data_IF_322421416565
#
_entry.id   IF_322421416565
#
_cell.length_a   1.000
_cell.length_b   1.000
_cell.length_c   1.000
_cell.angle_alpha   90.00
_cell.angle_beta   90.00
_cell.angle_gamma   90.00
#
_symmetry.space_group_name_H-M   'P 1'
#
loop_
_entity.id
_entity.type
_entity.pdbx_description
1 polymer ?
#
# COMPACT_ATOMS: atom_id res chain seq x y z
N UNK A 1 -1.62 -9.43 -4.01
CA UNK A 1 -2.68 -8.85 -5.43
C UNK A 1 -2.17 -8.22 -5.92
N UNK A 2 -2.60 -7.92 -7.27
CA UNK A 2 -2.61 -7.09 -8.06
C UNK A 2 -4.13 -6.44 -7.77
N UNK A 3 -3.88 -5.09 -8.16
CA UNK A 3 -5.26 -4.06 -8.09
C UNK A 3 -4.87 -2.93 -9.46
N UNK A 4 -5.61 -2.53 -9.81
CA UNK A 4 -5.53 -1.99 -11.44
C UNK A 4 -6.22 -0.64 -11.18
N UNK A 5 -6.55 0.69 -11.90
CA UNK A 5 -7.50 1.75 -12.11
C UNK A 5 -8.90 1.40 -11.54
N UNK A 6 -9.37 0.08 -12.64
CA UNK A 6 -10.74 -0.23 -12.63
C UNK A 6 -11.47 -1.12 -11.19
N UNK A 7 -10.66 -1.87 -10.56
CA UNK A 7 -10.60 -2.45 -9.61
C UNK A 7 -10.12 -2.39 -7.94
N UNK A 8 -9.62 -1.38 -7.92
CA UNK A 8 -8.65 -0.70 -6.74
C UNK A 8 -9.48 -0.62 -6.06
N UNK A 9 -10.67 0.69 -5.67
CA UNK A 9 -11.52 1.33 -4.86
C UNK A 9 -12.38 0.09 -4.57
N UNK A 10 -13.20 -0.60 -5.84
CA UNK A 10 -13.75 -1.20 -5.24
C UNK A 10 -13.71 -2.42 -4.48
N UNK A 11 -12.33 -3.29 -4.84
CA UNK A 11 -12.31 -4.27 -3.28
C UNK A 11 -11.44 -3.58 -2.45
N UNK A 12 -10.91 -2.71 -2.62
CA UNK A 12 -10.19 -1.99 -0.96
C UNK A 12 -11.63 -1.60 -0.20
N UNK A 13 -12.72 -1.24 -0.71
CA UNK A 13 -14.04 -0.92 0.31
C UNK A 13 -14.23 -2.05 0.53
N UNK A 14 -14.66 -3.37 0.07
CA UNK A 14 -15.38 -4.57 0.03
C UNK A 14 -13.96 -5.84 1.31
N UNK A 15 -13.00 -5.20 1.14
CA UNK A 15 -12.55 -5.79 1.67
C UNK A 15 -12.33 -6.16 3.47
N UNK A 16 -12.11 -6.85 4.07
CA UNK A 16 -12.14 -6.83 5.92
C UNK A 16 -10.49 -7.16 6.36
N UNK A 17 -10.28 -5.89 7.43
CA UNK A 17 -8.65 -5.83 8.06
C UNK A 17 -8.17 -5.26 7.34
N UNK A 18 -6.95 -5.04 7.41
CA UNK A 18 -5.88 -4.41 6.95
C UNK A 18 -5.36 -4.83 5.75
N UNK A 19 -4.86 -3.90 4.92
CA UNK A 19 -4.26 -4.20 3.39
C UNK A 19 -3.42 -3.24 2.94
N UNK A 20 -2.26 -3.52 3.08
CA UNK A 20 -0.70 -2.44 3.01
C UNK A 20 -0.91 -2.27 1.10
N UNK A 21 -1.10 -1.35 0.71
CA UNK A 21 -1.00 -1.13 -0.28
C UNK A 21 0.25 -0.27 -1.03
N UNK A 22 0.83 -1.14 -2.47
CA UNK A 22 2.28 -0.71 -2.58
C UNK A 22 1.89 -0.49 -3.99
N UNK A 23 2.55 0.81 -4.08
CA UNK A 23 2.81 1.54 -5.78
C UNK A 23 3.93 1.04 -6.30
N UNK A 24 4.14 0.23 -7.21
CA UNK A 24 5.48 -0.06 -7.46
C UNK A 24 5.60 0.46 -9.28
N UNK A 25 6.94 0.33 -10.02
CA UNK A 25 7.09 0.26 -11.56
C UNK A 25 7.97 -0.42 -11.77
N UNK A 26 8.05 -0.69 -12.76
CA UNK A 26 9.46 -1.56 -13.70
C UNK A 26 10.24 -0.26 -13.89
N UNK A 27 11.38 -1.32 -13.82
CA UNK A 27 12.45 -0.27 -13.94
C UNK A 27 12.52 0.69 -12.32
N UNK A 28 12.30 0.50 -11.55
CA UNK A 28 12.45 1.17 -10.04
C UNK A 28 13.54 0.22 -9.24
N UNK A 29 14.50 0.24 -8.67
CA UNK A 29 15.70 -1.01 -8.17
C UNK A 29 14.74 -1.14 -6.79
N UNK A 30 14.68 0.22 -6.16
CA UNK A 30 13.64 0.10 -4.90
C UNK A 30 11.95 -0.68 -5.03
N UNK A 31 11.37 -0.89 -5.66
CA UNK A 31 10.19 -1.89 -5.80
C UNK A 31 10.57 -2.87 -6.16
N UNK A 32 11.68 -3.60 -6.90
CA UNK A 32 12.42 -4.78 -6.96
C UNK A 32 12.39 -5.33 -5.81
N UNK A 33 13.22 -3.88 -4.97
CA UNK A 33 13.35 -4.84 -3.43
C UNK A 33 12.12 -5.19 -2.30
N UNK A 34 11.31 -4.20 -2.75
CA UNK A 34 9.96 -4.09 -1.98
C UNK A 34 9.08 -5.25 -2.60
N UNK A 35 8.89 -5.84 -3.91
CA UNK A 35 8.37 -7.00 -4.51
C UNK A 35 8.84 -8.04 -4.02
N UNK A 36 10.49 -8.51 -3.40
CA UNK A 36 10.70 -9.37 -2.77
C UNK A 36 10.95 -9.53 -1.75
N UNK A 37 11.12 -8.20 -0.79
CA UNK A 37 11.22 -8.65 0.62
C UNK A 37 9.90 -8.65 0.96
N UNK A 38 8.65 -7.96 0.87
CA UNK A 38 7.61 -7.57 1.62
C UNK A 38 6.69 -8.90 1.92
N UNK A 39 6.70 -9.32 0.69
CA UNK A 39 6.04 -11.35 0.68
C UNK A 39 6.82 -12.66 1.73
N UNK A 40 7.84 -11.94 2.31
CA UNK A 40 8.80 -12.59 3.01
C UNK A 40 8.60 -12.78 4.77
N UNK A 41 8.26 -10.97 4.54
CA UNK A 41 7.80 -10.59 5.87
C UNK A 41 6.88 -10.90 6.83
N UNK A 42 7.46 -10.95 7.86
CA UNK A 42 6.02 -11.08 9.19
C UNK A 42 5.02 -9.76 9.46
N UNK A 43 4.81 -9.42 8.79
CA UNK A 43 3.58 -8.48 8.55
C UNK A 43 2.19 -8.50 9.41
N UNK A 44 2.32 -7.53 10.00
CA UNK A 44 0.95 -7.54 11.10
C UNK A 44 -0.53 -6.62 10.20
N UNK A 45 -0.51 -6.84 8.62
CA UNK A 45 -1.38 -6.83 7.68
C UNK A 45 -2.09 -8.45 7.10
N UNK A 46 -3.10 -8.32 6.89
CA UNK A 46 -3.93 -9.51 6.57
C UNK A 46 -3.54 -9.77 4.96
N UNK A 47 -2.82 -8.36 4.13
CA UNK A 47 -2.99 -9.07 2.79
C UNK A 47 -1.67 -7.80 2.22
N UNK A 48 -1.31 -7.67 0.91
CA UNK A 48 -0.37 -7.18 0.14
C UNK A 48 -1.29 -6.67 -1.27
N UNK A 49 -1.53 -5.35 -1.35
CA UNK A 49 -1.94 -4.96 -2.94
C UNK A 49 -1.16 -4.43 -3.52
N UNK A 50 -1.03 -4.63 -4.35
CA UNK A 50 0.47 -4.03 -5.60
C UNK A 50 -0.42 -3.12 -6.72
N UNK A 51 0.23 -2.36 -6.62
CA UNK A 51 -0.30 -0.93 -7.95
C UNK A 51 0.67 -1.10 -9.17
N UNK A 52 0.81 -1.12 -9.93
CA UNK A 52 1.93 -1.23 -10.94
C UNK A 52 1.31 0.73 -11.32
N UNK A 53 2.18 1.84 -11.01
CA UNK A 53 2.22 2.73 -11.31
C UNK A 53 2.52 3.44 -12.74
N UNK A 54 3.04 2.76 -13.43
CA UNK A 54 3.15 2.85 -14.65
C UNK A 54 1.55 2.76 -16.00
N UNK A 55 0.97 1.96 -15.12
CA UNK A 55 -0.52 1.35 -15.85
C UNK A 55 -1.54 1.97 -15.46
N UNK A 56 -0.99 2.67 -14.38
CA UNK A 56 -2.75 2.96 -13.24
C UNK A 56 -2.99 4.39 -12.62
N UNK A 57 -2.44 5.19 -13.89
CA UNK A 57 -2.00 6.40 -13.70
C UNK A 57 -3.27 7.10 -13.11
N UNK A 58 -4.94 6.31 -12.69
CA UNK A 58 -5.50 7.57 -12.27
C UNK A 58 -5.51 6.89 -10.52
N UNK A 59 -4.98 6.00 -10.72
CA UNK A 59 -4.84 5.69 -8.73
C UNK A 59 -3.98 6.61 -8.40
N UNK A 60 -2.51 6.40 -9.23
CA UNK A 60 -1.29 7.16 -8.66
C UNK A 60 -1.92 8.85 -8.41
N UNK A 61 -2.76 9.33 -9.54
CA UNK A 61 -2.99 10.92 -9.35
C UNK A 61 -3.99 10.76 -8.27
N UNK A 62 -4.79 10.26 -7.84
CA UNK A 62 -5.92 10.24 -6.93
C UNK A 62 -4.62 10.00 -5.06
N UNK A 63 -4.21 8.70 -5.22
CA UNK A 63 -2.79 8.98 -4.03
C UNK A 63 -1.75 9.77 -3.53
N UNK A 64 -1.89 10.81 -4.77
CA UNK A 64 -0.73 11.21 -4.96
C UNK A 64 0.82 11.29 -5.33
N UNK A 65 0.94 9.78 -5.43
CA UNK A 65 2.17 9.41 -5.67
C UNK A 65 2.97 9.93 -6.16
N UNK A 66 4.37 10.69 -5.57
CA UNK A 66 5.42 11.23 -6.45
C UNK A 66 6.31 10.50 -6.19
N UNK A 67 7.10 9.33 -5.56
CA UNK A 67 8.00 8.70 -5.59
C UNK A 67 7.79 7.30 -5.59
N UNK A 68 9.06 5.81 -5.51
CA UNK A 68 8.10 4.93 -5.55
C UNK A 68 9.62 3.93 -5.03
N UNK A 69 9.50 2.78 -4.12
CA UNK A 69 7.87 2.58 -3.82
C UNK A 69 6.90 3.58 -3.35
N UNK A 70 5.59 3.36 -3.08
CA UNK A 70 4.97 4.27 -1.93
C UNK A 70 4.14 3.30 -1.36
N UNK A 71 3.69 3.28 -0.11
CA UNK A 71 2.89 2.68 1.06
C UNK A 71 2.05 3.34 1.30
N UNK A 72 0.58 2.71 1.12
CA UNK A 72 -0.47 3.33 2.47
C UNK A 72 -1.53 2.20 2.80
N UNK A 73 -1.89 2.42 3.85
CA UNK A 73 -2.92 1.50 4.80
C UNK A 73 -4.29 1.55 4.85
N UNK A 74 -4.94 0.49 4.50
CA UNK A 74 -6.62 0.44 4.30
C UNK A 74 -6.52 -0.56 4.89
N UNK A 75 -7.58 0.36 5.77
CA UNK A 75 -8.60 -1.33 6.90
C UNK A 75 -10.15 -1.07 7.31
N UNK A 76 -10.74 -1.98 6.87
CA UNK A 76 -11.87 -2.40 6.38
C UNK A 76 -12.85 -0.87 5.62
N UNK A 77 -12.72 -1.18 4.68
CA UNK A 77 -12.26 0.22 3.64
C UNK A 77 -12.17 1.37 4.01
N UNK A 78 -11.64 1.81 4.79
CA UNK A 78 -11.03 3.31 5.37
C UNK A 78 -9.32 3.49 5.30
N UNK A 79 -9.34 4.74 4.47
CA UNK A 79 -8.21 4.83 4.32
C UNK A 79 -6.99 5.70 5.33
N UNK A 80 -5.63 4.93 6.12
CA UNK A 80 -5.00 5.66 7.34
C UNK A 80 -3.68 6.39 6.44
N UNK A 81 -3.41 6.51 5.35
CA UNK A 81 -2.88 7.57 5.21
C UNK A 81 -1.29 6.27 4.72
N UNK A 82 -0.53 7.39 4.10
CA UNK A 82 0.97 6.94 3.71
C UNK A 82 1.44 6.25 4.65
N UNK A 83 2.68 5.54 4.45
CA UNK A 83 3.82 4.80 4.95
C UNK A 83 5.41 5.70 5.32
N UNK A 84 6.16 5.60 5.64
CA UNK A 84 7.63 5.79 5.40
C UNK A 84 8.16 4.82 6.70
N UNK A 85 8.88 3.94 5.61
CA UNK A 85 9.47 2.82 6.84
C UNK A 85 10.29 2.24 5.94
N UNK A 86 11.20 2.01 6.70
CA UNK A 86 12.19 0.93 5.84
C UNK A 86 11.63 -0.02 5.64
N UNK A 87 12.05 -1.12 4.80
CA UNK A 87 11.19 -2.24 4.39
C UNK A 87 11.53 -3.93 5.63
N UNK A 88 11.41 -3.47 7.13
CA UNK A 88 11.97 -4.60 7.96
C UNK A 88 10.70 -4.67 8.24
N UNK A 89 10.79 -6.35 9.03
CA UNK A 89 9.72 -6.71 9.97
C UNK A 89 9.33 -5.51 11.37
N UNK A 90 10.18 -5.58 11.89
CA UNK A 90 10.06 -4.30 12.98
C UNK A 90 9.62 -3.06 12.88
N UNK A 91 10.08 -2.26 11.88
CA UNK A 91 10.30 -0.62 11.50
C UNK A 91 8.89 -0.89 10.50
N UNK A 92 8.31 -1.78 9.67
CA UNK A 92 7.62 -1.49 8.92
C UNK A 92 6.31 -1.98 10.17
N UNK A 93 5.79 -3.18 10.71
CA UNK A 93 5.22 -2.92 11.72
C UNK A 93 5.02 -2.00 12.45
N UNK A 94 5.69 -1.18 12.87
CA UNK A 94 5.38 -0.19 13.81
C UNK A 94 4.96 1.39 12.90
N UNK A 95 5.45 1.32 11.84
CA UNK A 95 5.27 2.31 10.86
C UNK A 95 3.20 1.67 10.47
N UNK A 96 2.49 0.56 10.31
CA UNK A 96 1.51 0.37 10.64
C UNK A 96 0.57 0.78 11.48
N UNK A 97 1.36 0.16 12.65
CA UNK A 97 0.52 0.91 14.14
C UNK A 97 0.61 1.91 13.94
N UNK A 98 1.39 2.99 13.89
CA UNK A 98 1.38 4.30 14.05
C UNK A 98 0.54 4.96 13.23
N UNK A 99 -0.10 4.38 11.61
CA UNK A 99 -1.06 4.51 10.28
C UNK A 99 -2.11 4.51 10.98
N UNK A 100 -2.34 3.08 11.70
CA UNK A 100 -3.74 2.98 11.71
C UNK A 100 -4.31 3.46 13.11
N UNK A 101 -3.55 4.45 14.00
CA UNK A 101 -3.80 5.16 14.58
C UNK A 101 -4.24 6.30 14.81
N UNK A 102 -4.13 6.85 13.69
CA UNK A 102 -4.37 8.11 13.27
C UNK A 102 -6.55 8.22 12.94
N UNK A 103 -7.14 9.61 12.80
CA UNK A 103 -7.84 9.21 12.14
C UNK A 103 -8.27 8.84 10.32
N UNK A 104 -9.13 8.10 10.43
CA UNK A 104 -9.43 7.06 9.15
C UNK A 104 -10.16 8.23 8.19
N UNK A 105 -10.21 8.24 7.03
CA UNK A 105 -10.49 8.93 5.67
C UNK A 105 -11.25 8.00 5.18
N UNK A 106 -11.88 8.36 3.89
CA UNK A 106 -12.58 7.68 2.57
C UNK A 106 -11.51 7.61 1.57
N UNK A 107 -11.34 6.64 0.63
CA UNK A 107 -10.26 6.28 0.04
C UNK A 107 -10.38 7.73 -1.22
N UNK A 108 -9.02 7.74 -1.50
CA UNK A 108 -8.47 9.02 -2.23
C UNK A 108 -9.18 8.97 -3.72
#
# INVERSE_FOLDING_TARGET
MELTDFDADQRLLAMSGVSLVIFTSVGCAGCRFAREQLPALDLAVDRLCWIDAGNNGGVVERYQVFHLPALFVVRDGEFFGALKSRLTDTELNRAVRQALSRTAEELP
#
